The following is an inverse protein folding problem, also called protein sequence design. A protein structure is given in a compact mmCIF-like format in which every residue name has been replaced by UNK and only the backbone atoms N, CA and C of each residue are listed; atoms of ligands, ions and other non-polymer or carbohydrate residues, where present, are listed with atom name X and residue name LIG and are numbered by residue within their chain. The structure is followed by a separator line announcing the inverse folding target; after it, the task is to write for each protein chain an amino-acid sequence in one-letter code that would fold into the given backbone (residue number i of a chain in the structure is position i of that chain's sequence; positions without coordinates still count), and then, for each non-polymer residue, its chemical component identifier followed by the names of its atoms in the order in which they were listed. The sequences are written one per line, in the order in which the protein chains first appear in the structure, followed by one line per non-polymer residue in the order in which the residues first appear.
data_IF_102208467822
#
_entry.id   IF_102208467822
#
_cell.length_a   1.000
_cell.length_b   1.000
_cell.length_c   1.000
_cell.angle_alpha   90.00
_cell.angle_beta   90.00
_cell.angle_gamma   90.00
#
_symmetry.space_group_name_H-M   'P 1'
#
loop_
_entity.id
_entity.type
_entity.pdbx_description
1 polymer ?
#
# COMPACT_ATOMS: atom_id res chain seq x y z
N UNK A 1 -59.37 -5.43 0.73
CA UNK A 1 -57.79 -4.94 1.23
C UNK A 1 -57.68 -4.75 0.00
N UNK A 2 -57.32 -3.19 -0.19
CA UNK A 2 -56.34 -2.24 -1.56
C UNK A 2 -55.11 -2.57 -1.15
N UNK A 3 -54.28 -3.52 -1.53
CA UNK A 3 -52.96 -3.59 -1.87
C UNK A 3 -52.74 -3.05 -3.56
N UNK A 4 -52.06 -1.91 -3.46
CA UNK A 4 -51.50 -0.89 -4.27
C UNK A 4 -49.91 -2.03 -4.49
N UNK A 5 -50.02 -2.77 -5.50
CA UNK A 5 -48.74 -3.41 -5.44
C UNK A 5 -47.93 -2.56 -6.64
N UNK A 6 -46.51 -2.11 -5.48
CA UNK A 6 -45.70 -1.12 -5.53
C UNK A 6 -44.69 -1.20 -6.93
N UNK A 7 -45.50 -2.37 -7.85
CA UNK A 7 -44.57 -2.47 -9.09
C UNK A 7 -44.67 -0.97 -10.03
N UNK A 8 -43.03 -0.10 -10.16
CA UNK A 8 -43.28 1.13 -11.00
C UNK A 8 -44.01 0.54 -11.95
N UNK A 9 -45.21 1.03 -12.87
CA UNK A 9 -45.31 0.87 -13.72
C UNK A 9 -44.49 1.16 -14.74
N UNK A 10 -43.68 0.45 -15.56
CA UNK A 10 -43.53 0.18 -16.93
C UNK A 10 -42.11 1.00 -17.57
N UNK A 11 -41.55 2.08 -16.77
CA UNK A 11 -41.14 3.11 -17.46
C UNK A 11 -40.23 3.95 -16.51
N UNK A 12 -39.21 3.41 -16.22
CA UNK A 12 -38.08 3.75 -15.30
C UNK A 12 -36.84 2.55 -15.14
N UNK A 13 -36.64 1.91 -16.37
CA UNK A 13 -35.43 1.32 -16.88
C UNK A 13 -34.39 2.24 -17.83
N UNK A 14 -33.56 2.78 -17.51
CA UNK A 14 -32.52 3.68 -17.76
C UNK A 14 -31.83 2.88 -18.70
N UNK A 15 -31.95 3.14 -20.34
CA UNK A 15 -30.96 2.56 -21.44
C UNK A 15 -30.84 1.20 -21.53
N UNK A 16 -31.57 0.33 -21.82
CA UNK A 16 -31.94 -0.92 -22.59
C UNK A 16 -32.84 -0.74 -23.74
N UNK A 17 -32.49 -0.54 -24.91
CA UNK A 17 -32.79 -0.88 -25.90
C UNK A 17 -32.76 -2.56 -25.98
N UNK A 18 -33.54 -3.47 -26.60
CA UNK A 18 -33.59 -4.62 -26.76
C UNK A 18 -32.11 -4.93 -27.57
N UNK A 19 -30.97 -5.42 -26.79
CA UNK A 19 -29.94 -5.21 -27.07
C UNK A 19 -28.86 -5.22 -26.10
N UNK A 20 -29.32 -4.58 -24.52
CA UNK A 20 -28.52 -5.02 -23.49
C UNK A 20 -27.50 -3.83 -23.62
N UNK A 21 -27.17 -2.40 -23.52
CA UNK A 21 -26.12 -2.29 -23.63
C UNK A 21 -26.22 -0.87 -23.15
N UNK A 22 -25.93 -0.29 -22.08
CA UNK A 22 -25.91 1.20 -21.92
C UNK A 22 -24.78 1.90 -22.12
N UNK A 23 -25.37 3.35 -22.84
CA UNK A 23 -24.39 4.38 -23.39
C UNK A 23 -22.85 4.26 -22.43
N UNK A 24 -22.02 4.34 -23.18
CA UNK A 24 -20.52 4.74 -22.24
C UNK A 24 -20.56 5.76 -21.67
N UNK A 25 -20.69 6.14 -20.19
CA UNK A 25 -20.49 7.31 -19.40
C UNK A 25 -21.71 7.38 -18.55
N UNK A 26 -22.86 5.99 -18.56
CA UNK A 26 -23.88 5.80 -17.58
C UNK A 26 -23.36 4.71 -16.23
N UNK A 27 -22.27 4.00 -16.55
CA UNK A 27 -21.47 3.66 -15.57
C UNK A 27 -20.61 4.86 -14.81
N UNK A 28 -20.11 5.10 -13.98
CA UNK A 28 -19.23 6.29 -13.30
C UNK A 28 -18.00 5.99 -14.24
N UNK A 29 -16.89 6.26 -14.54
CA UNK A 29 -15.73 6.35 -14.86
C UNK A 29 -15.43 6.36 -13.07
N UNK A 30 -15.28 5.39 -12.65
CA UNK A 30 -15.44 5.87 -10.94
C UNK A 30 -15.40 4.20 -10.15
N UNK A 31 -15.44 3.21 -10.55
CA UNK A 31 -14.64 1.83 -9.91
C UNK A 31 -13.88 1.05 -10.65
N UNK A 32 -12.80 1.19 -9.81
CA UNK A 32 -11.60 0.57 -10.76
C UNK A 32 -10.48 1.15 -11.07
N UNK A 33 -10.59 2.59 -11.42
CA UNK A 33 -9.35 3.18 -11.43
C UNK A 33 -8.89 3.37 -10.40
N UNK A 34 -7.65 2.54 -10.00
CA UNK A 34 -6.49 3.15 -9.22
C UNK A 34 -5.77 3.86 -10.49
N UNK A 35 -6.07 4.68 -10.93
CA UNK A 35 -5.60 6.02 -11.55
C UNK A 35 -4.75 6.77 -10.29
N UNK A 36 -3.58 6.88 -10.17
CA UNK A 36 -3.38 7.70 -8.89
C UNK A 36 -2.51 7.21 -7.96
N UNK A 37 -2.29 5.62 -7.78
CA UNK A 37 -0.98 5.26 -6.46
C UNK A 37 -0.52 5.67 -7.10
N UNK A 38 0.47 6.88 -6.76
CA UNK A 38 1.71 7.15 -7.06
C UNK A 38 2.28 6.38 -5.50
N UNK A 39 2.89 5.51 -5.63
CA UNK A 39 3.64 5.02 -4.77
C UNK A 39 4.53 6.00 -4.14
N UNK A 40 4.75 6.96 -3.30
CA UNK A 40 5.49 8.54 -3.07
C UNK A 40 7.17 7.45 -2.82
N UNK A 41 7.94 7.75 -4.15
CA UNK A 41 8.64 7.06 -4.29
C UNK A 41 9.49 7.35 -3.08
N UNK A 42 9.69 5.75 -2.50
CA UNK A 42 10.81 6.07 -0.78
C UNK A 42 11.74 6.14 -1.04
N UNK A 43 12.43 7.59 -1.29
CA UNK A 43 13.09 8.00 -1.42
C UNK A 43 14.29 7.89 -0.83
N UNK A 44 14.82 6.45 -0.72
CA UNK A 44 15.62 5.58 0.29
C UNK A 44 16.39 6.39 0.63
N UNK A 45 16.95 6.02 1.92
CA UNK A 45 18.02 7.20 2.55
C UNK A 45 19.57 7.12 1.57
N UNK A 46 19.81 7.89 0.68
CA UNK A 46 20.74 7.60 -0.23
C UNK A 46 21.92 6.91 0.23
N UNK A 47 22.54 6.32 -0.81
CA UNK A 47 23.35 5.02 -0.31
C UNK A 47 24.31 5.47 0.28
N UNK A 48 25.11 6.26 0.66
CA UNK A 48 25.98 7.12 1.55
C UNK A 48 25.87 6.79 2.84
N UNK A 49 24.33 7.21 3.32
CA UNK A 49 23.46 7.00 4.93
C UNK A 49 23.12 5.69 5.08
N UNK A 50 22.74 4.54 4.03
CA UNK A 50 22.69 2.86 4.30
C UNK A 50 24.19 2.57 4.51
N UNK A 51 25.67 3.18 3.48
CA UNK A 51 26.37 2.55 3.64
C UNK A 51 27.25 3.04 5.17
N UNK A 52 27.03 4.22 5.78
CA UNK A 52 26.70 4.85 6.87
C UNK A 52 26.77 3.76 8.52
N UNK A 53 25.28 3.69 7.98
CA UNK A 53 24.47 2.83 9.20
C UNK A 53 25.22 1.47 9.08
N UNK A 54 25.39 0.86 7.93
CA UNK A 54 25.73 -0.39 8.08
C UNK A 54 27.33 -0.65 8.59
N UNK A 55 28.41 0.35 8.41
CA UNK A 55 29.35 0.80 8.93
C UNK A 55 29.26 0.84 10.45
N UNK A 56 28.18 1.61 11.18
CA UNK A 56 28.18 2.44 12.35
C UNK A 56 27.91 0.69 13.36
N UNK A 57 26.96 -0.01 12.75
CA UNK A 57 26.97 -0.87 13.02
C UNK A 57 27.42 -2.07 13.78
N UNK A 58 28.41 -2.05 12.16
CA UNK A 58 29.60 -3.37 11.98
C UNK A 58 30.89 -2.81 12.91
N UNK A 59 31.48 -1.60 13.11
CA UNK A 59 32.41 -1.64 13.75
C UNK A 59 31.48 -1.34 15.45
N UNK A 60 30.50 -1.22 15.68
CA UNK A 60 29.81 -1.66 16.93
C UNK A 60 29.59 -3.10 17.50
N UNK A 61 29.39 -4.27 16.56
CA UNK A 61 29.42 -5.15 16.81
C UNK A 61 30.73 -6.10 16.93
N UNK A 62 31.95 -4.91 16.02
CA UNK A 62 33.51 -5.53 16.43
C UNK A 62 33.81 -5.28 17.86
N UNK A 63 33.90 -4.01 17.89
CA UNK A 63 33.79 -3.84 19.05
C UNK A 63 33.16 -4.11 20.64
N UNK A 64 32.21 -4.52 20.95
CA UNK A 64 31.02 -5.09 21.59
C UNK A 64 32.24 -6.89 21.50
N UNK A 65 32.41 -7.57 20.79
CA UNK A 65 33.10 -8.79 20.25
C UNK A 65 34.45 -8.94 21.21
N UNK A 66 34.89 -7.50 20.93
CA UNK A 66 36.49 -7.52 21.25
C UNK A 66 36.05 -7.06 22.74
N UNK A 67 35.01 -6.22 23.23
CA UNK A 67 35.11 -6.10 24.72
C UNK A 67 34.83 -7.34 25.38
N UNK A 68 33.35 -8.31 24.96
CA UNK A 68 33.54 -9.51 25.68
C UNK A 68 34.69 -10.24 25.59
N UNK A 69 35.99 -10.43 24.65
CA UNK A 69 37.11 -11.02 24.52
C UNK A 69 38.13 -10.51 25.38
N UNK A 70 38.28 -9.29 25.72
CA UNK A 70 38.84 -9.02 26.45
C UNK A 70 38.16 -9.04 28.08
N UNK A 71 37.02 -9.41 28.41
CA UNK A 71 36.36 -9.20 29.65
C UNK A 71 36.33 -10.99 30.02
N UNK A 72 36.39 -11.90 29.19
CA UNK A 72 36.68 -13.45 29.08
C UNK A 72 38.19 -13.25 29.78
N UNK A 73 39.15 -12.87 29.03
CA UNK A 73 40.19 -13.13 28.87
C UNK A 73 40.57 -12.76 30.57
N UNK A 74 39.39 -11.70 31.30
CA UNK A 74 40.25 -11.03 32.50
C UNK A 74 41.60 -9.90 31.66
N UNK A 75 41.23 -9.28 30.89
CA UNK A 75 42.01 -8.09 30.54
C UNK A 75 41.48 -7.03 32.02
N UNK A 76 40.42 -6.87 32.41
CA UNK A 76 39.60 -6.06 32.97
C UNK A 76 39.37 -6.48 34.75
N UNK A 77 40.15 -7.80 35.43
CA UNK A 77 39.83 -8.47 36.09
C UNK A 77 41.00 -7.78 36.89
#
# INVERSE_FOLDING_TARGET
MSGTNPDPEDDKITGLEPGGGVPPGETPPGEGSVAGYNEPKQRGSGKGQQIFWLAAIGAGVVLFLLFFIGYIVGFFD
#
